data_IF_323620707445
#
_entry.id   IF_323620707445
#
_cell.length_a   1.000
_cell.length_b   1.000
_cell.length_c   1.000
_cell.angle_alpha   90.00
_cell.angle_beta   90.00
_cell.angle_gamma   90.00
#
_symmetry.space_group_name_H-M   'P 1'
#
loop_
_entity.id
_entity.type
_entity.pdbx_description
1 polymer ?
#
# COMPACT_ATOMS: atom_id res chain seq x y z
N UNK A 1 -0.83 -5.07 68.90
CA UNK A 1 0.65 -5.23 67.87
C UNK A 1 -0.72 -5.53 66.51
N UNK A 2 -0.13 -4.16 65.74
CA UNK A 2 -0.36 -3.37 64.30
C UNK A 2 0.35 -4.46 63.45
N UNK A 3 -0.25 -4.68 62.32
CA UNK A 3 0.37 -5.32 61.27
C UNK A 3 -0.20 -4.20 59.91
N UNK A 4 0.86 -4.07 59.66
CA UNK A 4 0.95 -3.33 58.39
C UNK A 4 0.79 -3.95 57.29
N UNK A 5 0.16 -3.28 56.76
CA UNK A 5 -0.81 -3.67 55.08
C UNK A 5 0.31 -2.96 53.94
N UNK A 6 1.53 -3.57 53.28
CA UNK A 6 2.24 -3.19 52.41
C UNK A 6 0.75 -3.30 51.05
N UNK A 7 0.35 -1.65 50.65
CA UNK A 7 0.29 -1.63 49.31
C UNK A 7 1.01 -1.56 48.32
N UNK A 8 1.50 -2.90 47.70
CA UNK A 8 2.12 -2.97 46.34
C UNK A 8 1.63 -2.50 45.24
N UNK A 9 1.76 -0.84 44.77
CA UNK A 9 0.97 -0.44 43.66
C UNK A 9 1.41 -0.35 42.38
N UNK A 10 1.05 -1.56 41.42
CA UNK A 10 1.39 -1.65 39.88
C UNK A 10 1.38 -0.71 39.33
N UNK A 11 2.88 -0.07 38.95
CA UNK A 11 3.06 1.43 38.47
C UNK A 11 2.68 0.95 36.84
N UNK A 12 1.36 1.43 36.57
CA UNK A 12 1.07 1.32 35.38
C UNK A 12 1.82 1.59 33.91
N UNK A 13 2.75 1.76 33.56
CA UNK A 13 3.43 2.82 32.38
C UNK A 13 2.54 2.47 31.38
N UNK A 14 2.71 3.58 30.60
CA UNK A 14 1.75 3.37 29.27
C UNK A 14 3.14 2.97 28.18
N UNK A 15 2.32 1.84 27.54
CA UNK A 15 3.41 1.41 25.82
C UNK A 15 3.23 2.47 25.18
N UNK A 16 4.00 3.57 25.14
CA UNK A 16 4.33 4.29 24.09
C UNK A 16 4.78 3.26 22.66
N UNK A 17 3.98 2.93 22.53
CA UNK A 17 4.77 1.72 21.27
C UNK A 17 4.92 2.98 19.38
N UNK A 18 6.01 3.50 19.70
CA UNK A 18 6.43 4.33 18.66
C UNK A 18 6.01 3.37 17.12
N UNK A 19 4.88 3.21 16.62
CA UNK A 19 4.70 2.86 15.11
C UNK A 19 5.84 3.18 14.19
N UNK A 20 6.57 2.48 13.77
CA UNK A 20 7.56 2.01 12.89
C UNK A 20 7.39 3.24 11.86
N UNK A 21 7.85 3.98 10.94
CA UNK A 21 7.93 4.72 10.08
C UNK A 21 7.27 3.56 8.76
N UNK A 22 5.69 3.43 8.24
CA UNK A 22 5.57 2.80 7.58
C UNK A 22 5.49 3.10 5.94
N UNK A 23 5.31 1.89 5.07
CA UNK A 23 5.40 2.20 3.93
C UNK A 23 5.19 3.60 3.24
N UNK A 24 6.11 4.48 2.78
CA UNK A 24 5.51 5.85 1.65
C UNK A 24 6.25 5.91 0.80
N UNK A 25 5.75 5.55 -0.09
CA UNK A 25 6.60 6.31 -1.26
C UNK A 25 5.86 7.10 -2.57
N UNK A 26 6.46 7.82 -3.10
CA UNK A 26 6.14 9.03 -4.75
C UNK A 26 6.18 8.45 -5.48
N UNK A 27 5.77 8.62 -6.48
CA UNK A 27 5.99 8.17 -7.70
C UNK A 27 5.36 9.26 -9.06
N UNK A 28 6.31 9.89 -9.59
CA UNK A 28 5.62 11.20 -10.88
C UNK A 28 5.67 10.47 -11.95
N UNK A 29 4.66 10.54 -12.73
CA UNK A 29 4.05 9.63 -13.88
C UNK A 29 4.84 10.36 -15.10
N UNK A 30 4.98 10.23 -16.28
CA UNK A 30 5.22 10.39 -17.26
C UNK A 30 4.16 11.66 -17.75
N UNK A 31 2.99 11.73 -17.86
CA UNK A 31 1.97 12.67 -18.01
C UNK A 31 2.46 14.20 -16.81
N UNK A 32 2.89 14.25 -15.65
CA UNK A 32 3.20 15.09 -14.70
C UNK A 32 2.29 14.85 -13.05
N UNK A 33 1.71 13.59 -13.53
CA UNK A 33 0.82 13.31 -12.39
C UNK A 33 1.57 13.14 -10.94
N UNK A 34 1.26 12.75 -9.48
CA UNK A 34 1.68 12.16 -9.06
C UNK A 34 0.70 11.21 -8.49
N UNK A 35 1.85 10.26 -7.95
CA UNK A 35 0.88 8.81 -7.05
C UNK A 35 1.63 8.65 -6.04
N UNK A 36 0.80 9.23 -4.39
CA UNK A 36 1.42 8.63 -3.52
C UNK A 36 0.81 7.42 -2.71
N UNK A 37 1.55 6.45 -2.63
CA UNK A 37 1.37 5.06 -1.83
C UNK A 37 1.64 4.61 -0.24
N UNK A 38 0.38 4.61 0.56
CA UNK A 38 1.50 4.15 1.58
C UNK A 38 0.61 3.10 2.50
N UNK A 39 1.46 2.48 3.71
CA UNK A 39 0.59 1.48 4.56
C UNK A 39 -0.32 1.97 5.20
N UNK A 40 -1.46 1.62 5.91
CA UNK A 40 -2.15 2.01 6.93
C UNK A 40 -1.15 2.31 8.24
N UNK A 41 -0.88 3.56 8.59
CA UNK A 41 -0.56 4.12 9.82
C UNK A 41 -0.98 3.54 11.11
N UNK A 42 0.05 2.41 11.68
CA UNK A 42 0.23 2.19 13.26
C UNK A 42 -0.41 0.52 12.96
N UNK A 43 -0.57 -0.31 11.55
CA UNK A 43 -0.77 -1.32 11.37
C UNK A 43 0.09 -2.74 11.49
N UNK A 44 -0.25 -3.80 11.87
CA UNK A 44 0.79 -4.16 11.21
C UNK A 44 2.07 -4.58 10.22
N UNK A 45 3.18 -5.41 10.13
CA UNK A 45 3.63 -5.66 8.90
C UNK A 45 2.78 -6.56 8.14
N UNK A 46 2.81 -7.12 8.96
CA UNK A 46 1.68 -8.52 8.45
C UNK A 46 0.28 -8.69 7.41
N UNK A 47 -0.46 -8.23 7.78
CA UNK A 47 -1.62 -7.35 7.51
C UNK A 47 -2.44 -6.02 7.48
N UNK A 48 -2.79 -5.73 7.05
CA UNK A 48 -3.87 -3.90 6.71
C UNK A 48 -4.15 -3.92 5.90
N UNK A 49 -3.80 -2.61 5.31
CA UNK A 49 -4.63 -1.77 4.33
C UNK A 49 -3.47 -0.91 3.35
N UNK A 50 -3.35 -0.41 2.62
CA UNK A 50 -2.77 0.27 1.96
C UNK A 50 -3.58 1.42 1.41
N UNK A 51 -3.07 2.75 0.55
CA UNK A 51 -3.77 3.49 -0.31
C UNK A 51 -3.19 4.32 -1.49
N UNK A 52 -3.16 4.33 -2.01
CA UNK A 52 -3.26 4.53 -3.71
C UNK A 52 -3.71 6.36 -3.88
N UNK A 53 -2.91 6.90 -3.72
CA UNK A 53 -3.85 8.65 -3.89
C UNK A 53 -3.15 9.34 -5.34
N UNK A 54 -4.32 9.75 -5.79
CA UNK A 54 -3.57 10.18 -7.52
C UNK A 54 -3.28 12.39 -7.27
N UNK A 55 -2.64 12.86 -7.52
CA UNK A 55 -2.96 14.17 -7.32
C UNK A 55 -2.23 14.38 -9.19
N UNK A 56 -2.49 16.04 -9.22
CA UNK A 56 -1.90 16.09 -10.69
C UNK A 56 -0.64 16.78 -10.77
N UNK A 57 -0.41 16.86 -9.84
CA UNK A 57 1.35 17.63 -9.93
C UNK A 57 1.65 18.97 -10.80
N UNK A 58 0.05 19.61 -10.80
CA UNK A 58 0.28 20.53 -11.67
C UNK A 58 1.53 22.20 -11.14
N UNK A 59 1.84 22.03 -9.83
CA UNK A 59 2.77 22.53 -9.15
C UNK A 59 3.81 21.62 -8.95
N UNK A 60 5.03 21.70 -9.71
CA UNK A 60 5.68 21.17 -9.13
C UNK A 60 6.71 21.32 -7.92
N UNK A 61 6.74 22.49 -7.35
CA UNK A 61 7.24 22.62 -5.95
C UNK A 61 6.34 22.14 -5.18
N UNK A 62 4.82 22.06 -5.24
CA UNK A 62 4.44 20.94 -3.95
C UNK A 62 3.18 20.51 -5.07
N UNK A 63 4.02 19.02 -5.31
CA UNK A 63 3.23 18.58 -6.07
C UNK A 63 1.87 17.28 -5.25
N UNK A 64 2.14 17.52 -4.03
CA UNK A 64 0.71 17.41 -3.68
C UNK A 64 -0.53 18.03 -3.21
N UNK A 65 -0.48 19.52 -3.64
CA UNK A 65 -1.56 20.30 -2.93
C UNK A 65 -3.00 19.84 -3.85
N UNK A 66 -2.79 19.60 -4.80
CA UNK A 66 -3.84 19.45 -5.65
C UNK A 66 -4.28 17.42 -5.80
N UNK A 67 -5.01 16.74 -4.87
CA UNK A 67 -5.65 15.88 -4.83
C UNK A 67 -6.87 15.47 -5.61
N UNK A 68 -6.50 14.34 -6.44
CA UNK A 68 -7.96 14.08 -7.64
C UNK A 68 -8.76 12.87 -6.82
N UNK A 69 -7.69 11.79 -6.58
CA UNK A 69 -8.50 10.53 -6.28
C UNK A 69 -7.73 9.79 -5.54
N UNK A 70 -8.69 9.17 -4.59
CA UNK A 70 -7.27 7.43 -3.49
C UNK A 70 -8.60 6.62 -3.03
N UNK A 71 -7.66 5.92 -3.27
CA UNK A 71 -8.44 4.09 -2.67
C UNK A 71 -7.04 3.79 -1.88
N UNK A 72 -8.24 3.00 -0.96
CA UNK A 72 -7.60 1.88 0.01
C UNK A 72 -8.54 0.57 -0.17
N UNK A 73 -7.31 -0.24 -0.19
CA UNK A 73 -7.69 -1.94 -0.29
C UNK A 73 -6.79 -2.49 0.49
N UNK A 74 -7.27 -3.59 1.42
CA UNK A 74 -6.43 -4.57 2.23
C UNK A 74 -4.90 -4.67 1.74
N UNK A 75 -4.41 -5.47 2.43
CA UNK A 75 -3.04 -5.75 2.10
C UNK A 75 -2.96 -7.79 3.09
N UNK A 76 -2.62 -8.43 2.77
CA UNK A 76 -2.03 -9.78 2.95
C UNK A 76 -0.36 -9.43 3.07
N UNK A 77 0.04 -9.12 3.98
CA UNK A 77 1.76 -8.74 3.94
C UNK A 77 2.15 -7.60 3.97
N UNK A 78 3.31 -6.90 3.76
CA UNK A 78 4.29 -6.24 3.00
C UNK A 78 3.81 -5.37 1.71
N UNK A 79 4.08 -3.91 1.37
CA UNK A 79 3.90 -3.58 -0.01
C UNK A 79 5.73 -3.94 0.06
N UNK A 80 6.25 -4.95 -1.08
CA UNK A 80 6.88 -5.32 -1.77
C UNK A 80 7.38 -4.51 -2.61
N UNK A 81 7.49 -4.20 -3.92
CA UNK A 81 7.55 -3.50 -4.95
C UNK A 81 6.02 -2.84 -5.37
N UNK A 82 6.62 -1.38 -6.29
CA UNK A 82 5.64 -0.76 -7.30
C UNK A 82 6.13 -0.99 -8.37
N UNK A 83 5.40 -1.05 -9.18
CA UNK A 83 5.91 -0.75 -10.85
C UNK A 83 4.69 0.09 -12.00
N UNK A 84 5.66 0.50 -12.41
CA UNK A 84 4.59 1.57 -13.17
C UNK A 84 4.49 0.05 -15.19
N UNK A 85 3.71 -0.01 -15.35
CA UNK A 85 3.43 -1.06 -16.69
C UNK A 85 2.05 -0.96 -17.24
N UNK A 86 2.51 -0.84 -18.65
CA UNK A 86 1.12 -1.34 -19.97
C UNK A 86 0.32 -2.94 -19.61
N UNK A 87 -0.76 -3.23 -19.27
CA UNK A 87 -1.10 -4.02 -18.97
C UNK A 87 -2.07 -4.73 -20.19
N UNK A 88 -2.87 -3.19 -20.83
CA UNK A 88 -3.55 -3.93 -21.25
C UNK A 88 -3.49 -3.33 -23.05
N UNK A 89 -2.67 -2.65 -23.14
CA UNK A 89 -1.71 -1.81 -24.58
C UNK A 89 -2.44 -1.07 -24.97
N UNK A 90 -2.88 -0.02 -24.24
CA UNK A 90 -3.50 1.54 -24.31
C UNK A 90 -2.25 2.26 -24.66
N UNK A 91 -0.87 1.96 -24.17
CA UNK A 91 0.32 2.55 -23.87
C UNK A 91 0.34 3.74 -22.75
N UNK A 92 -0.71 3.43 -22.05
CA UNK A 92 -0.58 4.02 -20.86
C UNK A 92 -0.12 3.02 -19.65
N UNK A 93 0.54 3.01 -18.43
CA UNK A 93 1.12 2.43 -17.55
C UNK A 93 -0.36 2.62 -16.59
N UNK A 94 -0.27 1.07 -16.15
CA UNK A 94 -1.39 0.99 -14.81
C UNK A 94 0.23 1.29 -14.13
N UNK A 95 -0.47 1.06 -12.67
CA UNK A 95 0.21 1.24 -11.04
C UNK A 95 0.04 -0.56 -10.87
N UNK A 96 0.95 -0.61 -10.97
CA UNK A 96 0.92 -2.12 -10.15
C UNK A 96 1.81 -2.05 -8.53
N UNK A 97 0.86 -2.54 -7.21
CA UNK A 97 0.98 -2.66 -6.19
C UNK A 97 1.21 -4.19 -6.20
N UNK A 98 2.47 -4.73 -5.49
CA UNK A 98 3.05 -6.06 -4.96
C UNK A 98 3.31 -6.17 -3.62
N UNK A 99 2.43 -7.38 -2.76
CA UNK A 99 2.42 -7.60 -1.67
C UNK A 99 2.99 -9.04 -1.63
N UNK A 100 4.20 -9.07 -0.81
CA UNK A 100 4.49 -10.43 0.02
C UNK A 100 4.00 -10.64 1.51
N UNK A 101 3.33 -11.79 1.39
CA UNK A 101 3.19 -12.54 2.45
C UNK A 101 4.09 -12.22 3.73
N UNK A 102 3.96 -11.99 5.04
CA UNK A 102 4.67 -12.34 6.01
C UNK A 102 4.94 -13.58 6.33
N UNK A 103 4.14 -14.73 5.50
CA UNK A 103 4.57 -16.37 6.37
C UNK A 103 5.70 -16.71 4.97
N UNK A 104 6.20 -17.76 6.28
CA UNK A 104 7.13 -19.02 5.28
C UNK A 104 7.17 -18.93 3.88
N UNK A 105 5.99 -18.85 3.57
CA UNK A 105 5.81 -19.38 2.12
C UNK A 105 6.19 -18.29 1.26
N UNK A 106 6.10 -16.59 1.40
CA UNK A 106 6.12 -15.63 0.83
C UNK A 106 5.60 -15.48 -0.55
N UNK A 107 4.03 -16.27 -0.54
CA UNK A 107 3.05 -15.59 -1.47
C UNK A 107 3.05 -14.52 -1.84
N UNK A 108 2.75 -13.97 -2.84
CA UNK A 108 2.23 -12.52 -3.58
C UNK A 108 1.08 -12.68 -3.55
N UNK A 109 0.61 -11.23 -3.48
CA UNK A 109 -0.46 -10.81 -4.39
C UNK A 109 -0.24 -9.30 -4.71
N UNK A 110 -1.13 -9.06 -6.02
CA UNK A 110 -0.80 -7.67 -6.41
C UNK A 110 -2.49 -6.95 -6.66
N UNK A 111 -1.99 -5.66 -7.35
CA UNK A 111 -3.37 -5.18 -7.51
C UNK A 111 -3.27 -4.06 -8.76
N UNK A 112 -3.65 -4.01 -9.78
CA UNK A 112 -2.96 -3.19 -11.05
C UNK A 112 -3.90 -2.40 -10.94
N UNK A 113 -3.92 -0.52 -11.07
CA UNK A 113 -4.85 0.51 -11.09
C UNK A 113 -4.41 1.17 -12.40
N UNK A 114 -5.94 1.27 -12.97
CA UNK A 114 -5.98 2.43 -14.39
C UNK A 114 -5.76 3.64 -13.91
N UNK A 115 -4.64 4.62 -14.17
CA UNK A 115 -4.78 5.81 -13.77
C UNK A 115 -5.35 6.91 -14.95
N UNK A 116 -6.64 7.38 -14.46
CA UNK A 116 -7.67 8.03 -15.25
C UNK A 116 -6.70 9.36 -14.96
N UNK A 117 -6.77 10.53 -15.75
CA UNK A 117 -6.19 11.87 -15.81
C UNK A 117 -7.52 12.82 -15.41
N UNK A 118 -8.58 12.28 -15.78
CA UNK A 118 -9.97 13.24 -15.39
C UNK A 118 -10.89 12.29 -14.42
N UNK A 119 -10.94 11.04 -14.74
CA UNK A 119 -11.65 10.05 -14.24
C UNK A 119 -11.35 9.09 -12.43
N UNK A 120 -10.08 9.08 -12.40
CA UNK A 120 -9.33 9.28 -10.93
C UNK A 120 -8.39 8.26 -11.24
N UNK A 121 -8.75 6.96 -10.32
CA UNK A 121 -7.92 5.52 -9.93
C UNK A 121 -9.26 4.31 -10.73
N UNK A 122 -8.78 3.61 -10.91
CA UNK A 122 -10.01 2.55 -10.81
C UNK A 122 -8.56 1.02 -10.74
N UNK A 123 -9.51 -0.01 -10.24
CA UNK A 123 -9.04 -1.39 -9.99
C UNK A 123 -9.08 -1.72 -11.55
N UNK A 124 -7.94 -1.98 -12.06
CA UNK A 124 -7.76 -2.73 -13.53
C UNK A 124 -8.06 -4.51 -13.10
N UNK A 125 -6.98 -4.77 -11.91
CA UNK A 125 -7.69 -6.25 -11.87
C UNK A 125 -6.61 -6.62 -10.56
N UNK A 126 -6.91 -7.95 -9.70
CA UNK A 126 -6.70 -8.19 -8.72
C UNK A 126 -6.10 -9.73 -8.81
N UNK A 127 -4.86 -10.18 -7.99
CA UNK A 127 -4.30 -11.59 -8.24
C UNK A 127 -3.58 -11.99 -6.49
N UNK A 128 -3.95 -12.81 -6.42
CA UNK A 128 -3.66 -13.18 -4.95
C UNK A 128 -3.20 -14.91 -5.04
N UNK A 129 -2.35 -15.45 -3.94
CA UNK A 129 -2.00 -16.79 -3.94
C UNK A 129 -0.69 -17.57 -4.62
N UNK A 130 -0.08 -16.52 -5.32
CA UNK A 130 1.17 -16.59 -6.26
C UNK A 130 2.49 -17.15 -5.27
N UNK A 131 3.55 -17.80 -5.85
CA UNK A 131 4.31 -18.41 -5.29
C UNK A 131 5.70 -17.21 -5.56
N UNK A 132 6.42 -17.32 -4.87
CA UNK A 132 7.73 -16.16 -4.73
C UNK A 132 7.97 -16.07 -6.29
N UNK A 133 8.34 -17.06 -7.24
CA UNK A 133 8.68 -17.08 -8.35
C UNK A 133 7.66 -16.63 -9.86
N UNK A 134 6.52 -16.99 -9.28
CA UNK A 134 5.52 -16.73 -10.41
C UNK A 134 5.62 -15.50 -10.94
N UNK A 135 5.50 -14.82 -12.16
CA UNK A 135 5.31 -13.77 -13.19
C UNK A 135 4.08 -13.25 -12.43
N UNK A 136 4.01 -12.28 -11.93
CA UNK A 136 3.08 -10.87 -11.21
C UNK A 136 2.37 -10.65 -12.50
N UNK A 137 3.39 -9.75 -13.43
CA UNK A 137 2.24 -9.06 -14.99
C UNK A 137 1.94 -10.25 -15.46
N UNK A 138 2.30 -11.58 -15.52
CA UNK A 138 1.30 -12.15 -16.70
C UNK A 138 0.13 -12.69 -15.56
N UNK A 139 0.21 -13.18 -14.84
CA UNK A 139 -1.33 -13.62 -13.76
C UNK A 139 -2.11 -12.31 -14.06
N UNK A 140 -1.86 -10.55 -14.05
CA UNK A 140 -2.28 -9.58 -13.91
C UNK A 140 -2.82 -9.44 -15.33
N UNK A 141 -2.28 -10.02 -16.02
CA UNK A 141 -2.60 -9.90 -17.47
C UNK A 141 -3.70 -10.71 -17.87
N UNK A 142 -4.22 -11.94 -17.16
CA UNK A 142 -5.03 -12.81 -17.47
C UNK A 142 -6.05 -12.45 -16.37
N UNK A 143 -7.80 -12.49 -17.48
CA UNK A 143 -8.68 -11.83 -16.45
C UNK A 143 -9.27 -13.26 -15.89
N UNK A 144 -9.33 -13.04 -14.92
CA UNK A 144 -10.11 -13.87 -13.94
C UNK A 144 -11.49 -14.14 -14.53
N UNK A 145 -11.95 -15.13 -14.47
CA UNK A 145 -13.80 -15.60 -14.80
C UNK A 145 -14.55 -15.12 -13.81
#
# INVERSE_FOLDING_TARGET
MKALLMTLGLLTLPLTGQAAEGFFKQLTLPTGQVLAISEGRGEPASIGSYDVRLYSGANPQFPLDQFIDGKVLARDGSIKELKLQDLNGDKQPELIVIIESAGSGSYRSADAFTINAQEGLEIFNHVEGLAPDEDVIQALKTPRD
#
